data_IF_719795630402
#
_entry.id   IF_719795630402
#
_cell.length_a   1.000
_cell.length_b   1.000
_cell.length_c   1.000
_cell.angle_alpha   90.00
_cell.angle_beta   90.00
_cell.angle_gamma   90.00
#
_symmetry.space_group_name_H-M   'P 1'
#
loop_
_entity.id
_entity.type
_entity.pdbx_description
1 polymer ?
#
# COMPACT_ATOMS: atom_id res chain seq x y z
N UNK A 1 1.59 21.35 -12.73
CA UNK A 1 0.91 20.61 -11.54
C UNK A 1 0.98 19.50 -11.19
N UNK A 2 2.08 19.14 -10.44
CA UNK A 2 1.89 17.66 -10.53
C UNK A 2 0.62 16.79 -9.97
N UNK A 3 1.04 15.51 -10.22
CA UNK A 3 -0.39 14.06 -9.84
C UNK A 3 -0.17 14.59 -8.26
N UNK A 4 -1.38 14.02 -7.95
CA UNK A 4 -1.63 13.86 -6.01
C UNK A 4 -1.16 12.55 -6.01
N UNK A 5 -0.49 12.53 -4.62
CA UNK A 5 -0.17 11.18 -3.72
C UNK A 5 -1.50 10.59 -4.05
N UNK A 6 -2.68 10.58 -3.94
CA UNK A 6 -3.68 9.84 -4.35
C UNK A 6 -3.86 8.86 -5.23
N UNK A 7 -3.84 9.99 -6.29
CA UNK A 7 -3.90 9.35 -8.05
C UNK A 7 -2.43 8.81 -8.07
N UNK A 8 -1.39 8.71 -7.93
CA UNK A 8 0.05 7.87 -7.39
C UNK A 8 -0.61 6.45 -7.18
N UNK A 9 -1.35 6.68 -5.89
CA UNK A 9 -1.66 5.30 -5.10
C UNK A 9 -2.65 4.37 -5.95
N UNK A 10 -3.62 5.29 -6.85
CA UNK A 10 -4.25 4.63 -7.19
C UNK A 10 -4.18 3.69 -8.28
N UNK A 11 -3.20 4.31 -9.43
CA UNK A 11 -2.72 3.78 -10.19
C UNK A 11 -1.58 2.61 -10.11
N UNK A 12 -1.00 2.84 -8.78
CA UNK A 12 -0.21 1.56 -8.26
C UNK A 12 -0.74 0.43 -7.68
N UNK A 13 -2.30 0.89 -7.23
CA UNK A 13 -2.90 -0.37 -7.13
C UNK A 13 -3.46 -0.72 -8.43
N UNK A 14 -3.80 -0.80 -9.23
CA UNK A 14 -4.46 -1.05 -10.80
C UNK A 14 -3.19 -1.48 -11.50
N UNK A 15 -2.51 -1.46 -11.44
CA UNK A 15 -0.85 -1.85 -11.94
C UNK A 15 -0.42 -3.13 -10.92
N UNK A 16 -1.03 -3.45 -9.60
CA UNK A 16 -1.03 -4.65 -9.26
C UNK A 16 -1.87 -5.73 -9.45
N UNK A 17 -3.34 -4.76 -9.79
CA UNK A 17 -4.03 -5.50 -10.42
C UNK A 17 -4.27 -6.29 -11.39
N UNK A 18 -3.17 -5.45 -12.60
CA UNK A 18 -3.05 -6.08 -13.52
C UNK A 18 -1.81 -6.85 -13.82
N UNK A 19 -0.72 -7.42 -12.58
CA UNK A 19 0.07 -7.83 -12.63
C UNK A 19 1.19 -7.05 -13.25
N UNK A 20 1.16 -5.72 -13.43
CA UNK A 20 2.21 -4.83 -14.52
C UNK A 20 3.30 -4.30 -13.70
N UNK A 21 4.44 -5.07 -13.61
CA UNK A 21 5.46 -4.74 -12.48
C UNK A 21 6.39 -3.74 -12.47
N UNK A 22 6.24 -3.70 -14.01
CA UNK A 22 7.12 -2.33 -15.01
C UNK A 22 6.34 -1.15 -13.89
N UNK A 23 5.20 -1.06 -14.31
CA UNK A 23 4.30 0.18 -14.01
C UNK A 23 4.47 0.26 -12.56
N UNK A 24 4.33 -0.85 -11.62
CA UNK A 24 4.53 -0.45 -10.22
C UNK A 24 6.65 -0.41 -10.16
N UNK A 25 7.15 -0.83 -10.47
CA UNK A 25 8.24 -0.45 -10.16
C UNK A 25 8.19 1.28 -10.62
N UNK A 26 7.90 1.55 -11.55
CA UNK A 26 8.46 2.86 -11.56
C UNK A 26 7.68 3.94 -10.55
N UNK A 27 6.48 3.31 -9.98
CA UNK A 27 6.41 4.67 -8.76
C UNK A 27 7.00 4.04 -7.23
N UNK A 28 7.85 3.40 -7.47
CA UNK A 28 8.42 2.86 -6.21
C UNK A 28 10.38 3.36 -6.31
N UNK A 29 10.37 4.20 -5.08
CA UNK A 29 11.98 4.71 -4.89
C UNK A 29 12.51 3.16 -5.06
N UNK A 30 13.89 3.45 -5.36
CA UNK A 30 15.12 2.13 -5.42
C UNK A 30 15.37 1.42 -4.04
N UNK A 31 15.02 2.43 -2.73
CA UNK A 31 15.26 2.27 -1.69
C UNK A 31 14.28 1.81 -0.97
N UNK A 32 12.79 1.45 -1.30
CA UNK A 32 11.79 1.67 -0.62
C UNK A 32 11.22 -0.10 0.52
N UNK A 33 11.08 0.81 1.58
CA UNK A 33 10.60 0.17 2.47
C UNK A 33 9.13 -0.52 2.47
N UNK A 34 8.84 -1.80 2.57
CA UNK A 34 7.63 -2.53 2.64
C UNK A 34 7.41 -3.50 4.03
N UNK A 35 6.86 -2.98 5.00
CA UNK A 35 6.66 -3.95 6.27
C UNK A 35 5.62 -3.93 6.82
N UNK A 36 5.17 -4.94 8.15
CA UNK A 36 4.35 -4.48 9.01
C UNK A 36 4.27 -3.68 9.97
N UNK A 37 5.33 -2.38 10.31
CA UNK A 37 5.39 -2.01 11.60
C UNK A 37 6.92 -2.47 11.68
N UNK A 38 7.53 -3.29 11.53
CA UNK A 38 9.12 -3.81 12.24
C UNK A 38 9.91 -3.94 10.71
N UNK A 39 10.50 -2.73 10.04
CA UNK A 39 11.39 -2.79 8.85
C UNK A 39 12.46 -4.12 9.08
N UNK A 40 12.80 -4.38 10.64
CA UNK A 40 13.47 -5.60 10.55
C UNK A 40 13.26 -6.49 10.57
N UNK A 41 11.84 -7.13 10.70
CA UNK A 41 11.17 -8.58 10.47
C UNK A 41 11.82 -9.08 9.47
N UNK A 42 11.65 -10.47 9.78
CA UNK A 42 12.00 -11.53 8.25
C UNK A 42 10.33 -11.11 7.91
N UNK A 43 10.76 -11.21 5.82
CA UNK A 43 9.56 -10.90 4.99
C UNK A 43 9.58 -9.66 5.16
N UNK A 44 10.07 -8.51 5.44
CA UNK A 44 10.15 -6.69 5.38
C UNK A 44 10.75 -7.18 4.29
N UNK A 45 10.51 -5.97 3.39
CA UNK A 45 11.25 -5.63 2.08
C UNK A 45 11.79 -4.36 1.92
N UNK A 46 13.44 -4.58 2.02
CA UNK A 46 14.09 -3.22 2.40
C UNK A 46 14.75 -2.31 0.71
N UNK A 47 13.94 -2.82 -0.49
CA UNK A 47 14.26 -2.04 -1.60
C UNK A 47 13.06 -2.70 -2.68
N UNK A 48 13.00 -1.67 -3.86
CA UNK A 48 12.56 -2.00 -4.35
C UNK A 48 12.07 -3.46 -5.34
N UNK A 49 13.38 -3.85 -5.46
CA UNK A 49 13.67 -5.35 -6.25
C UNK A 49 12.77 -6.37 -5.18
N UNK A 50 12.63 -6.25 -3.47
CA UNK A 50 12.24 -7.31 -2.70
C UNK A 50 10.68 -6.85 -2.77
N UNK A 51 10.54 -5.83 -2.77
CA UNK A 51 9.11 -5.22 -2.92
C UNK A 51 8.19 -5.82 -4.04
N UNK A 52 8.42 -5.92 -5.45
CA UNK A 52 8.60 -6.47 -6.74
C UNK A 52 8.11 -8.08 -6.34
N UNK A 53 9.31 -9.03 -6.17
CA UNK A 53 9.23 -10.18 -5.90
C UNK A 53 7.88 -10.42 -4.66
N UNK A 54 7.98 -9.74 -3.95
CA UNK A 54 6.73 -9.89 -3.17
C UNK A 54 5.52 -10.18 -3.56
N UNK A 55 5.14 -8.71 -4.56
CA UNK A 55 3.66 -8.50 -5.00
C UNK A 55 3.63 -9.45 -6.01
N UNK A 56 4.92 -10.18 -7.03
CA UNK A 56 4.58 -11.31 -7.47
C UNK A 56 4.21 -12.30 -6.97
N UNK A 57 5.00 -13.05 -5.77
CA UNK A 57 4.59 -14.19 -4.70
C UNK A 57 2.80 -14.16 -4.31
N UNK A 58 2.80 -12.88 -3.90
CA UNK A 58 1.25 -12.57 -3.69
C UNK A 58 0.33 -12.76 -4.93
N UNK A 59 0.62 -12.52 -5.74
CA UNK A 59 -0.83 -12.51 -7.04
C UNK A 59 -0.93 -13.91 -6.98
N UNK A 60 0.17 -15.00 -7.13
CA UNK A 60 0.55 -16.20 -7.56
C UNK A 60 -0.60 -17.15 -7.03
N UNK A 61 -0.65 -16.41 -4.60
CA UNK A 61 -1.34 -17.79 -4.15
C UNK A 61 -2.58 -17.04 -3.95
N UNK A 62 -2.74 -15.81 -4.50
CA UNK A 62 -4.26 -15.05 -3.93
C UNK A 62 -4.10 -14.01 -5.40
N UNK A 63 -5.72 -14.40 -5.16
CA UNK A 63 -6.13 -13.06 -6.22
C UNK A 63 -6.00 -11.66 -5.47
N UNK A 64 -5.71 -10.75 -6.12
CA UNK A 64 -5.38 -9.39 -5.39
C UNK A 64 -7.38 -8.91 -4.96
N UNK A 65 -6.94 -8.17 -3.86
CA UNK A 65 -8.36 -7.55 -3.59
C UNK A 65 -9.01 -6.33 -4.30
N UNK A 66 -9.81 -6.04 -3.14
CA UNK A 66 -10.79 -4.44 -3.86
C UNK A 66 -10.26 -3.53 -3.25
N UNK A 67 -9.78 -2.61 -3.76
CA UNK A 67 -9.60 -1.52 -3.40
C UNK A 67 -11.26 -0.95 -3.00
N UNK A 68 -11.22 -0.24 -1.51
CA UNK A 68 -12.27 0.06 -0.99
C UNK A 68 -11.82 2.11 -1.09
N UNK A 69 -10.96 2.51 -0.48
CA UNK A 69 -10.66 3.98 -0.28
C UNK A 69 -9.42 4.24 -0.53
N UNK A 70 -9.15 5.59 -1.00
CA UNK A 70 -7.67 6.21 -0.85
C UNK A 70 -7.89 7.33 0.26
N UNK A 71 -7.07 7.34 0.93
CA UNK A 71 -7.19 8.49 2.14
C UNK A 71 -6.15 9.48 2.19
N UNK A 72 -6.65 10.60 1.72
CA UNK A 72 -5.21 11.40 1.50
C UNK A 72 -5.13 12.21 2.70
N UNK A 73 -3.78 12.04 3.28
CA UNK A 73 -2.95 12.47 4.13
C UNK A 73 -1.73 13.17 4.27
N UNK A 74 -1.37 13.98 2.66
CA UNK A 74 -0.64 15.34 2.44
C UNK A 74 0.61 14.22 2.07
N UNK A 75 1.55 14.24 2.55
CA UNK A 75 3.04 13.15 1.94
C UNK A 75 2.63 11.76 1.89
N UNK A 76 1.71 11.36 2.62
CA UNK A 76 0.95 10.08 2.76
C UNK A 76 -0.28 10.14 2.46
N UNK A 77 -0.44 8.54 2.45
CA UNK A 77 -1.37 8.06 1.78
C UNK A 77 -2.19 6.89 2.44
N UNK A 78 -3.25 6.71 2.87
CA UNK A 78 -4.24 5.49 3.60
C UNK A 78 -4.77 4.93 2.09
N UNK A 79 -4.22 3.65 2.01
CA UNK A 79 -5.18 2.54 0.91
C UNK A 79 -5.51 1.44 1.61
N UNK A 80 -6.80 1.74 1.45
CA UNK A 80 -7.91 0.47 2.15
C UNK A 80 -8.33 -0.33 1.50
N UNK A 81 -7.87 -1.77 1.88
CA UNK A 81 -8.22 -3.02 0.83
C UNK A 81 -8.98 -3.74 1.45
N UNK A 82 -10.01 -4.47 0.56
CA UNK A 82 -10.73 -5.47 0.70
C UNK A 82 -10.21 -6.56 0.45
N UNK A 83 -9.04 -8.08 1.16
CA UNK A 83 -8.86 -8.87 0.58
C UNK A 83 -9.77 -9.96 -0.21
N UNK A 84 -8.97 -10.07 -0.77
CA UNK A 84 -10.36 -11.29 -1.85
C UNK A 84 -10.62 -12.49 -1.16
N UNK A 85 -9.94 -12.76 -0.52
CA UNK A 85 -10.18 -14.45 0.60
C UNK A 85 -10.73 -13.70 1.50
N UNK A 86 -11.17 -12.82 1.81
CA UNK A 86 -11.75 -12.36 2.90
C UNK A 86 -13.42 -12.35 3.34
N UNK A 87 -14.15 -12.42 4.16
CA UNK A 87 -15.58 -12.35 4.28
C UNK A 87 -15.88 -10.80 4.10
N UNK A 88 -17.04 -10.99 3.46
CA UNK A 88 -17.20 -9.44 3.47
C UNK A 88 -17.80 -8.76 5.15
N UNK A 89 -17.56 -7.39 5.08
CA UNK A 89 -17.49 -6.71 6.00
C UNK A 89 -16.51 -5.83 6.25
N UNK A 90 -16.82 -5.27 7.68
CA UNK A 90 -15.93 -3.95 8.03
C UNK A 90 -14.75 -4.74 8.76
N UNK A 91 -14.56 -6.22 9.30
CA UNK A 91 -13.77 -6.68 10.13
C UNK A 91 -12.65 -7.19 8.82
N UNK A 92 -12.55 -7.52 7.62
CA UNK A 92 -11.82 -8.14 7.16
C UNK A 92 -11.38 -6.58 6.17
N UNK A 93 -11.05 -6.00 6.10
CA UNK A 93 -10.79 -4.59 5.71
C UNK A 93 -9.17 -4.54 6.31
N UNK A 94 -8.16 -4.71 5.20
CA UNK A 94 -7.12 -4.09 5.75
C UNK A 94 -6.48 -2.46 4.89
N UNK A 95 -5.36 -1.74 5.77
CA UNK A 95 -5.09 -0.79 5.48
C UNK A 95 -3.24 -0.88 5.41
N UNK A 96 -3.12 0.05 4.17
CA UNK A 96 -1.92 0.32 4.14
C UNK A 96 -1.60 1.90 4.12
N UNK A 97 -0.18 1.95 4.88
CA UNK A 97 0.03 3.81 5.29
C UNK A 97 1.12 3.90 4.01
N UNK A 98 1.26 4.54 2.90
CA UNK A 98 2.01 4.98 2.04
C UNK A 98 2.65 6.33 2.41
N UNK A 99 3.87 5.98 2.26
CA UNK A 99 4.81 7.33 2.18
C UNK A 99 5.02 8.17 1.09
N UNK A 100 5.11 9.14 0.84
CA UNK A 100 5.58 9.60 -0.99
C UNK A 100 6.96 10.66 -0.76
N UNK A 101 8.01 10.68 -1.58
CA UNK A 101 8.52 11.75 -1.38
C UNK A 101 8.89 12.04 -3.63
N UNK A 102 8.58 13.07 -3.72
CA UNK A 102 8.89 13.65 -5.31
C UNK A 102 8.16 12.56 -6.00
N UNK A 103 7.25 12.24 -5.87
CA UNK A 103 6.01 11.31 -6.54
C UNK A 103 6.41 10.18 -6.43
N UNK A 104 7.44 8.82 -5.53
CA UNK A 104 7.81 7.85 -5.45
C UNK A 104 7.53 7.68 -4.32
N UNK A 105 6.83 6.19 -4.20
CA UNK A 105 6.50 5.78 -2.60
C UNK A 105 7.78 5.51 -2.12
N UNK A 106 8.44 5.82 -0.93
CA UNK A 106 9.49 5.69 -0.03
C UNK A 106 9.20 4.65 0.95
N UNK A 107 7.92 4.78 1.48
CA UNK A 107 7.76 3.43 2.75
C UNK A 107 6.16 3.28 2.54
N UNK A 108 5.88 2.10 2.87
CA UNK A 108 4.89 1.23 2.40
C UNK A 108 4.34 0.38 3.83
N UNK A 109 3.42 0.67 5.12
CA UNK A 109 3.66 -0.09 6.44
C UNK A 109 1.86 -0.69 6.40
N UNK A 110 2.33 -1.86 6.67
CA UNK A 110 0.69 -3.13 6.73
C UNK A 110 0.11 -2.56 7.58
N UNK A 111 -1.03 -2.64 7.67
CA UNK A 111 -1.73 -2.21 9.32
C UNK A 111 -3.10 -3.26 8.65
N UNK A 112 -3.47 -4.38 10.16
CA UNK A 112 -4.51 -5.46 10.16
C UNK A 112 -6.10 -4.36 9.69
N UNK A 113 -6.32 -3.05 10.68
CA UNK A 113 -6.88 -2.01 10.67
C UNK A 113 -6.89 -0.75 10.34
N UNK A 114 -8.04 -0.80 9.67
CA UNK A 114 -7.89 0.87 8.82
C UNK A 114 -7.52 1.74 9.67
N UNK A 115 -8.34 1.75 10.77
CA UNK A 115 -8.62 3.09 12.06
C UNK A 115 -6.81 2.93 12.20
N UNK A 116 -6.08 1.81 12.60
CA UNK A 116 -4.34 1.58 12.93
C UNK A 116 -3.97 3.03 11.97
N UNK A 117 -3.78 2.71 10.69
CA UNK A 117 -3.86 2.93 9.75
C UNK A 117 -3.86 4.51 9.49
N UNK A 118 -5.12 4.87 10.14
CA UNK A 118 -5.49 6.00 9.25
C UNK A 118 -4.80 7.39 11.51
N UNK A 119 -4.72 6.51 12.36
CA UNK A 119 -4.11 7.09 13.54
C UNK A 119 -2.79 7.20 13.03
N UNK A 120 -2.11 6.48 12.39
CA UNK A 120 -0.28 6.50 12.22
C UNK A 120 -0.01 7.63 11.25
N UNK A 121 -0.79 7.97 10.60
CA UNK A 121 -1.10 8.92 9.42
C UNK A 121 -1.29 10.47 9.65
N UNK A 122 -1.91 10.47 11.22
CA UNK A 122 -2.27 11.74 11.96
C UNK A 122 -3.78 11.98 11.31
N UNK A 123 -4.42 11.40 10.82
CA UNK A 123 -5.92 11.60 10.26
C UNK A 123 -7.00 11.24 11.71
N UNK A 124 -8.03 12.73 11.70
CA UNK A 124 -8.61 12.32 12.63
C UNK A 124 -9.60 11.09 12.21
N UNK A 125 -10.07 9.75 12.99
CA UNK A 125 -10.69 9.29 13.03
C UNK A 125 -12.15 9.72 13.94
N UNK A 126 -11.88 10.69 14.63
CA UNK A 126 -13.46 10.97 15.73
C UNK A 126 -14.60 11.41 14.95
N UNK A 127 -15.93 11.18 15.22
CA UNK A 127 -16.98 11.48 14.64
C UNK A 127 -18.12 11.90 15.62
#
# INVERSE_FOLDING_TARGET
>A
MSQSNVDIARRGFEAVMRGDLDAIGELLDPDVRWHGGDPSAEGACGNREQALAFVRRARRRNPMGELVDVIDAGEQVVVVIRPASGRSGRADLRANLTTFRDGKVIEMVSYQAPEDALIAAGVSTSR
#
